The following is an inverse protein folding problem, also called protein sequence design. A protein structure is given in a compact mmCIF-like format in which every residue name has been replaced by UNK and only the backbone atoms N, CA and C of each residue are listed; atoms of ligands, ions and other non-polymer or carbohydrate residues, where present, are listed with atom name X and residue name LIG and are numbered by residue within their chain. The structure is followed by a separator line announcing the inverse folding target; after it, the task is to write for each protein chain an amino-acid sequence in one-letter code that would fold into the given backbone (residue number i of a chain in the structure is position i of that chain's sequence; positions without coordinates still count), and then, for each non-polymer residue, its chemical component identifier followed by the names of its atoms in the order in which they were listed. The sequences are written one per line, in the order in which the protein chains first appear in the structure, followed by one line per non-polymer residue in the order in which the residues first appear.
data_IF_026261705612
#
_entry.id   IF_026261705612
#
_cell.length_a   1.000
_cell.length_b   1.000
_cell.length_c   1.000
_cell.angle_alpha   90.00
_cell.angle_beta   90.00
_cell.angle_gamma   90.00
#
_symmetry.space_group_name_H-M   'P 1'
#
loop_
_entity.id
_entity.type
_entity.pdbx_description
1 polymer ?
#
# COMPACT_ATOMS: atom_id res chain seq x y z
N UNK A 1 -15.97 -1.30 -8.63
CA UNK A 1 -16.15 -1.09 -10.18
C UNK A 1 -16.33 0.50 -10.40
N UNK A 2 -16.01 1.02 -11.46
CA UNK A 2 -16.25 2.34 -11.93
C UNK A 2 -17.70 2.33 -12.51
N UNK A 3 -18.29 3.85 -12.22
CA UNK A 3 -19.73 3.98 -12.77
C UNK A 3 -20.34 3.60 -13.90
N UNK A 4 -19.18 3.71 -15.21
CA UNK A 4 -19.47 3.29 -16.40
C UNK A 4 -19.63 1.41 -16.61
N UNK A 5 -18.55 0.94 -15.77
CA UNK A 5 -18.18 -0.39 -15.71
C UNK A 5 -19.59 -0.91 -14.97
N UNK A 6 -20.35 -0.70 -14.32
CA UNK A 6 -21.31 -1.05 -13.75
C UNK A 6 -22.53 -0.97 -14.40
N UNK A 7 -22.45 0.19 -14.84
CA UNK A 7 -23.99 0.70 -15.92
C UNK A 7 -23.55 -0.60 -16.93
N UNK A 8 -22.57 -0.67 -17.62
CA UNK A 8 -22.54 -1.58 -19.22
C UNK A 8 -22.49 -2.97 -18.65
N UNK A 9 -22.42 -3.70 -17.27
CA UNK A 9 -22.33 -5.03 -16.48
C UNK A 9 -23.67 -5.23 -16.22
N UNK A 10 -25.04 -3.88 -15.80
CA UNK A 10 -26.50 -4.25 -15.76
C UNK A 10 -26.83 -4.38 -17.26
N UNK A 11 -26.64 -3.53 -17.83
CA UNK A 11 -27.23 -3.88 -19.16
C UNK A 11 -27.34 -5.01 -20.14
N UNK A 12 -25.82 -5.49 -20.29
CA UNK A 12 -25.74 -6.94 -20.17
C UNK A 12 -25.71 -7.84 -19.52
N UNK A 13 -26.41 -7.71 -18.45
CA UNK A 13 -26.50 -8.76 -17.26
C UNK A 13 -27.24 -10.21 -17.91
N UNK A 14 -27.77 -10.49 -19.25
CA UNK A 14 -28.06 -11.83 -19.54
C UNK A 14 -26.77 -11.93 -20.42
N UNK A 15 -25.92 -11.55 -20.79
CA UNK A 15 -24.68 -12.10 -21.50
C UNK A 15 -23.22 -12.58 -20.42
N UNK A 16 -23.86 -12.40 -19.04
CA UNK A 16 -22.93 -12.38 -18.19
C UNK A 16 -23.09 -13.74 -17.21
N UNK A 17 -25.08 -13.82 -17.00
CA UNK A 17 -25.80 -14.49 -16.01
C UNK A 17 -24.97 -15.92 -15.64
N UNK A 18 -24.30 -16.97 -16.93
CA UNK A 18 -23.40 -17.95 -16.61
C UNK A 18 -22.21 -17.96 -15.94
N UNK A 19 -21.77 -16.61 -16.22
CA UNK A 19 -20.12 -16.18 -15.72
C UNK A 19 -19.70 -15.73 -14.75
N UNK A 20 -20.96 -14.84 -14.62
CA UNK A 20 -21.22 -14.02 -12.92
C UNK A 20 -22.44 -14.72 -11.79
N UNK A 21 -21.43 -14.89 -10.71
CA UNK A 21 -22.52 -15.20 -9.42
C UNK A 21 -22.14 -13.74 -8.34
N UNK A 22 -23.31 -13.43 -8.22
CA UNK A 22 -23.20 -12.35 -6.93
C UNK A 22 -23.41 -13.50 -5.78
N UNK A 23 -22.68 -12.96 -4.88
CA UNK A 23 -22.53 -13.85 -3.70
C UNK A 23 -22.51 -12.64 -2.61
N UNK A 24 -23.43 -12.67 -1.07
CA UNK A 24 -22.72 -11.51 -0.09
C UNK A 24 -21.52 -11.43 0.12
N UNK A 25 -20.56 -10.54 0.94
CA UNK A 25 -19.45 -10.04 1.52
C UNK A 25 -19.20 -11.59 1.91
N UNK A 26 -19.69 -11.96 3.30
CA UNK A 26 -19.48 -13.09 4.13
C UNK A 26 -19.45 -14.26 3.38
N UNK A 27 -19.90 -14.71 1.95
CA UNK A 27 -19.39 -15.99 1.17
C UNK A 27 -18.44 -15.72 0.43
N UNK A 28 -18.10 -14.48 -0.26
CA UNK A 28 -17.10 -14.30 -1.31
C UNK A 28 -15.37 -13.82 -0.46
N UNK A 29 -15.70 -13.45 0.51
CA UNK A 29 -14.22 -12.81 1.20
C UNK A 29 -14.75 -13.37 2.53
N UNK A 30 -15.00 -15.22 2.58
CA UNK A 30 -14.70 -15.97 3.79
C UNK A 30 -13.21 -16.20 3.37
N UNK A 31 -12.30 -16.57 4.68
CA UNK A 31 -11.18 -16.79 4.40
C UNK A 31 -10.86 -17.98 4.84
N UNK A 32 -11.67 -18.99 4.56
CA UNK A 32 -11.25 -20.47 4.52
C UNK A 32 -11.16 -20.54 3.02
N UNK A 33 -12.38 -20.02 1.74
CA UNK A 33 -12.49 -19.78 0.62
C UNK A 33 -11.45 -19.43 0.13
N UNK A 34 -10.70 -18.27 0.27
CA UNK A 34 -9.71 -17.66 -0.21
C UNK A 34 -8.35 -18.36 -0.09
N UNK A 35 -8.24 -18.69 1.35
CA UNK A 35 -7.55 -19.82 1.33
C UNK A 35 -7.50 -21.00 0.05
N UNK A 36 -8.49 -21.80 0.29
CA UNK A 36 -8.69 -22.92 -0.30
C UNK A 36 -8.21 -23.03 -1.59
N UNK A 37 -8.42 -21.43 -2.68
CA UNK A 37 -8.67 -21.32 -3.61
C UNK A 37 -7.01 -20.38 -4.43
N UNK A 38 -6.08 -20.48 -3.31
CA UNK A 38 -5.15 -20.15 -3.48
C UNK A 38 -5.15 -18.70 -4.47
N UNK A 39 -5.41 -17.63 -3.82
CA UNK A 39 -6.05 -16.12 -4.29
C UNK A 39 -4.69 -15.83 -4.39
N UNK A 40 -4.62 -14.89 -5.28
CA UNK A 40 -3.21 -13.99 -5.90
C UNK A 40 -4.40 -13.06 -5.27
N UNK A 41 -3.93 -11.85 -4.17
CA UNK A 41 -4.79 -10.36 -3.80
C UNK A 41 -3.74 -10.00 -4.44
N UNK A 42 -4.66 -8.50 -5.36
CA UNK A 42 -3.98 -7.45 -5.69
C UNK A 42 -4.44 -6.05 -5.00
N UNK A 43 -4.03 -5.66 -4.49
CA UNK A 43 -4.92 -4.13 -3.55
C UNK A 43 -4.18 -2.80 -4.05
N UNK A 44 -5.19 -1.82 -4.11
CA UNK A 44 -4.49 -0.34 -4.17
C UNK A 44 -3.76 -0.07 -2.66
N UNK A 45 -3.16 0.70 -2.58
CA UNK A 45 -2.72 1.74 -1.42
C UNK A 45 -2.77 3.32 -1.72
N UNK A 46 -2.95 3.90 -0.63
CA UNK A 46 -2.69 5.49 -1.23
C UNK A 46 -0.97 5.69 -0.83
N UNK A 47 -0.80 5.24 0.17
CA UNK A 47 0.78 5.36 0.35
C UNK A 47 1.19 3.77 1.27
N UNK A 48 2.36 3.87 1.49
CA UNK A 48 3.44 2.44 2.16
C UNK A 48 4.72 3.07 2.84
N UNK A 49 4.92 2.65 3.84
CA UNK A 49 6.22 2.77 4.46
C UNK A 49 7.23 1.92 4.07
N UNK A 50 8.26 1.97 4.27
CA UNK A 50 9.51 1.62 3.95
C UNK A 50 10.03 0.62 5.02
N UNK A 51 8.98 0.03 5.66
CA UNK A 51 9.06 -1.04 5.98
C UNK A 51 7.54 -2.25 5.82
N UNK A 52 6.87 -1.45 5.02
CA UNK A 52 5.45 -2.21 3.99
C UNK A 52 4.47 -2.17 4.69
N UNK A 53 4.37 -1.29 5.80
CA UNK A 53 2.27 -0.84 6.27
C UNK A 53 2.00 -0.22 5.35
N UNK A 54 0.56 -0.82 5.02
CA UNK A 54 -0.24 0.02 4.07
C UNK A 54 -1.19 1.09 4.54
N UNK A 55 -1.76 2.33 4.26
CA UNK A 55 -2.48 3.00 4.32
C UNK A 55 -3.10 2.74 2.92
N UNK A 56 -4.25 2.70 3.28
CA UNK A 56 -5.36 2.46 1.82
C UNK A 56 -6.98 3.30 2.13
N UNK A 57 -6.94 3.75 3.31
CA UNK A 57 -7.94 4.47 3.12
C UNK A 57 -8.24 6.33 3.87
N UNK A 58 -7.07 6.38 4.74
CA UNK A 58 -7.01 7.95 4.60
C UNK A 58 -5.79 9.13 3.75
N UNK A 59 -5.53 9.94 3.73
CA UNK A 59 -5.34 11.22 3.21
C UNK A 59 -5.05 11.47 4.12
N UNK A 60 -3.59 12.76 3.96
CA UNK A 60 -3.04 13.97 4.30
C UNK A 60 -3.79 13.52 6.35
N UNK A 61 -3.27 12.58 6.38
CA UNK A 61 -3.40 11.71 7.48
C UNK A 61 -4.22 11.83 8.64
N UNK A 62 -5.47 12.27 7.80
CA UNK A 62 -6.92 12.46 9.01
C UNK A 62 -7.99 11.81 8.42
N UNK A 63 -7.99 12.37 6.80
CA UNK A 63 -8.95 12.61 6.12
C UNK A 63 -9.75 11.46 5.80
N UNK A 64 -10.56 10.41 5.59
CA UNK A 64 -11.16 9.09 5.31
C UNK A 64 -11.93 9.26 3.91
N UNK A 65 -11.09 8.42 3.27
CA UNK A 65 -11.00 8.71 1.79
C UNK A 65 -12.02 7.23 1.44
N UNK A 66 -11.82 6.47 1.81
CA UNK A 66 -12.77 4.92 1.77
C UNK A 66 -12.66 3.94 2.67
N UNK A 67 -13.59 3.40 2.51
CA UNK A 67 -13.67 2.41 3.81
C UNK A 67 -12.43 1.47 3.15
N UNK A 68 -11.94 0.19 4.22
CA UNK A 68 -10.75 -0.70 4.10
C UNK A 68 -11.41 -1.89 2.44
N UNK A 69 -13.05 -2.01 2.91
CA UNK A 69 -13.46 -2.84 2.20
C UNK A 69 -12.70 -4.38 2.46
N UNK A 70 -12.92 -5.13 1.35
CA UNK A 70 -12.54 -6.57 1.83
C UNK A 70 -10.97 -6.29 1.64
N UNK A 71 -10.45 -6.16 1.66
CA UNK A 71 -8.73 -6.09 1.44
C UNK A 71 -7.95 -6.84 2.47
N UNK A 72 -8.36 -6.63 3.77
CA UNK A 72 -7.82 -6.96 4.75
C UNK A 72 -8.37 -8.75 4.67
N UNK A 73 -9.28 -9.09 4.33
CA UNK A 73 -9.83 -10.27 4.26
C UNK A 73 -8.74 -11.21 3.24
N UNK A 74 -8.41 -10.53 1.78
CA UNK A 74 -7.92 -11.20 1.02
C UNK A 74 -6.48 -10.76 0.89
N UNK A 75 -5.80 -9.45 1.41
CA UNK A 75 -4.03 -9.85 2.17
C UNK A 75 -3.84 -10.65 2.85
N UNK A 76 -4.45 -10.90 4.10
CA UNK A 76 -4.51 -12.25 5.24
C UNK A 76 -4.57 -13.52 4.95
N UNK A 77 -5.13 -13.95 3.99
CA UNK A 77 -5.66 -15.45 3.59
C UNK A 77 -5.40 -15.81 1.93
N UNK A 78 -4.74 -14.52 1.30
CA UNK A 78 -4.14 -14.61 -0.02
C UNK A 78 -3.06 -16.10 -0.26
N UNK A 79 -3.11 -16.80 -1.10
CA UNK A 79 -1.33 -17.15 -1.40
C UNK A 79 -0.94 -16.22 -1.82
N UNK A 80 -1.00 -15.29 -2.26
CA UNK A 80 0.23 -13.49 -2.15
C UNK A 80 -0.56 -12.45 -2.32
N UNK A 81 -0.35 -12.00 -1.02
CA UNK A 81 -0.80 -9.93 -1.34
C UNK A 81 0.37 -9.65 -1.72
N UNK A 82 0.07 -8.52 -2.60
CA UNK A 82 0.58 -8.02 -3.71
C UNK A 82 -0.51 -6.19 -3.07
N UNK A 83 0.26 -5.21 -2.95
CA UNK A 83 -0.10 -3.84 -3.45
C UNK A 83 0.82 -2.92 -4.04
N UNK A 84 -0.19 -2.07 -4.55
CA UNK A 84 0.20 -1.38 -5.61
C UNK A 84 -0.29 -0.05 -5.21
N UNK A 85 0.16 1.10 -5.81
CA UNK A 85 0.54 2.77 -6.01
C UNK A 85 1.38 2.92 -7.31
N UNK A 86 1.34 4.50 -7.34
CA UNK A 86 2.26 5.12 -8.36
C UNK A 86 3.07 5.80 -7.19
N UNK A 87 4.67 5.75 -7.27
CA UNK A 87 5.52 6.18 -6.69
C UNK A 87 5.78 7.27 -6.53
N UNK A 88 4.84 8.57 -7.08
CA UNK A 88 4.67 10.27 -6.81
C UNK A 88 3.47 10.49 -7.69
N UNK A 89 2.29 11.46 -7.35
CA UNK A 89 1.65 12.54 -7.95
C UNK A 89 2.16 12.46 -9.64
N UNK A 90 1.78 13.11 -10.27
CA UNK A 90 1.43 13.52 -11.88
C UNK A 90 2.54 14.16 -11.94
N UNK A 91 2.29 15.11 -10.87
CA UNK A 91 3.49 16.93 -10.46
C UNK A 91 4.40 16.28 -9.29
N UNK A 92 5.11 15.56 -8.71
CA UNK A 92 5.99 15.19 -8.08
C UNK A 92 5.47 16.03 -6.54
N UNK A 93 4.41 16.05 -6.31
CA UNK A 93 4.43 17.21 -5.08
C UNK A 93 4.06 15.77 -3.76
N UNK A 94 3.47 14.83 -4.02
CA UNK A 94 3.04 13.70 -3.43
C UNK A 94 4.14 12.39 -3.88
N UNK A 95 4.66 12.26 -2.48
CA UNK A 95 5.02 10.69 -2.60
C UNK A 95 4.10 9.74 -1.71
N UNK A 96 4.42 9.10 -2.36
CA UNK A 96 3.54 7.67 -2.21
C UNK A 96 4.12 6.36 -1.30
N UNK A 97 5.59 6.36 -1.25
CA UNK A 97 6.57 5.77 -0.24
C UNK A 97 6.98 6.62 0.93
N UNK A 98 7.21 6.44 1.81
CA UNK A 98 7.25 7.11 3.30
C UNK A 98 8.02 6.40 4.14
N UNK A 99 8.54 7.24 5.42
CA UNK A 99 9.09 6.89 6.02
C UNK A 99 8.42 5.92 6.88
N UNK A 100 7.14 6.48 7.51
CA UNK A 100 6.16 6.08 8.35
C UNK A 100 4.31 6.22 7.51
N UNK A 101 3.72 5.27 7.56
CA UNK A 101 2.17 5.93 6.37
C UNK A 101 1.36 6.59 8.00
N UNK A 102 1.03 7.45 7.87
CA UNK A 102 0.10 7.94 8.70
C UNK A 102 -1.40 7.46 9.35
N UNK A 103 -1.72 6.58 8.64
CA UNK A 103 -2.70 5.80 9.16
C UNK A 103 -2.20 4.24 8.26
N UNK A 104 -2.38 2.86 9.43
CA UNK A 104 -1.82 1.72 9.06
C UNK A 104 -3.07 0.82 8.78
N UNK A 105 -3.85 0.42 7.50
CA UNK A 105 -5.26 -0.36 7.11
C UNK A 105 -4.19 -1.93 7.65
N UNK A 106 -2.98 -1.79 6.78
CA UNK A 106 -2.43 -3.44 6.62
C UNK A 106 -1.03 -3.29 7.23
N UNK A 107 -0.84 -4.33 8.20
CA UNK A 107 0.89 -4.45 9.21
C UNK A 107 1.65 -4.80 7.51
N UNK A 108 3.01 -4.50 8.29
CA UNK A 108 3.88 -5.18 7.00
C UNK A 108 4.06 -6.86 7.01
N UNK A 109 3.49 -7.70 8.07
CA UNK A 109 3.10 -8.81 8.16
C UNK A 109 2.19 -9.42 6.96
N UNK A 110 1.29 -8.52 6.75
CA UNK A 110 -0.06 -8.79 5.81
C UNK A 110 0.34 -8.58 4.04
N UNK A 111 1.60 -7.86 4.11
CA UNK A 111 2.42 -7.66 2.68
C UNK A 111 3.49 -8.74 2.48
N UNK A 112 3.30 -9.04 1.24
CA UNK A 112 4.28 -9.85 0.92
C UNK A 112 4.96 -8.94 -0.66
N UNK A 113 4.19 -8.28 -1.17
CA UNK A 113 4.81 -7.56 -2.47
C UNK A 113 4.22 -6.33 -2.50
N UNK A 114 5.09 -4.89 -2.76
CA UNK A 114 5.11 -4.01 -2.97
C UNK A 114 5.45 -3.43 -4.66
N UNK A 115 4.51 -3.05 -5.57
CA UNK A 115 4.28 -1.98 -6.49
C UNK A 115 4.44 -1.04 -7.04
N UNK A 116 5.11 -0.49 -7.62
CA UNK A 116 4.84 0.91 -7.75
C UNK A 116 5.28 1.32 -9.45
N UNK A 117 4.81 2.36 -10.43
CA UNK A 117 4.91 2.35 -11.52
C UNK A 117 6.85 2.75 -11.84
N UNK A 118 7.82 2.36 -10.49
CA UNK A 118 8.84 2.69 -10.89
C UNK A 118 9.81 0.78 -10.51
N UNK A 119 9.30 -0.08 -9.87
CA UNK A 119 9.15 -0.68 -9.76
C UNK A 119 8.18 -1.72 -8.42
N UNK A 120 8.85 -3.21 -8.17
CA UNK A 120 8.62 -3.98 -7.72
C UNK A 120 9.64 -4.44 -6.66
N UNK A 121 8.95 -4.84 -5.30
CA UNK A 121 9.61 -4.92 -3.94
C UNK A 121 9.07 -6.22 -3.57
N UNK A 122 9.50 -7.62 -3.66
CA UNK A 122 9.56 -8.85 -2.97
C UNK A 122 9.80 -8.74 -1.45
N UNK A 123 9.05 -8.47 -0.56
CA UNK A 123 9.47 -8.70 0.80
C UNK A 123 9.61 -9.59 1.79
N UNK A 124 8.88 -11.16 1.21
CA UNK A 124 9.01 -12.31 1.17
C UNK A 124 9.94 -12.67 1.98
N UNK A 125 10.71 -13.07 3.40
CA UNK A 125 11.66 -13.83 4.27
C UNK A 125 12.53 -12.45 4.50
N UNK A 126 12.36 -11.20 4.37
CA UNK A 126 12.95 -10.45 4.35
C UNK A 126 12.54 -9.97 6.28
N UNK A 127 13.91 -9.24 6.72
CA UNK A 127 13.61 -8.58 8.08
C UNK A 127 13.31 -7.49 7.60
N UNK A 128 12.67 -6.27 8.84
CA UNK A 128 12.74 -5.18 8.44
C UNK A 128 13.41 -4.24 7.46
N UNK A 129 14.33 -4.53 8.08
CA UNK A 129 16.11 -3.66 7.65
C UNK A 129 16.27 -3.96 5.77
N UNK A 130 16.08 -5.23 5.51
CA UNK A 130 15.89 -5.45 4.40
C UNK A 130 15.10 -4.78 4.14
N UNK A 131 13.77 -4.98 4.46
CA UNK A 131 12.38 -4.97 3.43
C UNK A 131 12.59 -3.00 3.14
N UNK A 132 13.18 -2.21 3.88
CA UNK A 132 13.38 -0.98 3.75
C UNK A 132 14.40 -0.73 2.68
N UNK A 133 15.34 -1.50 3.09
CA UNK A 133 16.51 -1.49 2.00
C UNK A 133 15.49 -1.87 0.30
N UNK A 134 15.23 -3.02 0.13
CA UNK A 134 14.71 -3.14 -1.35
C UNK A 134 13.11 -2.43 -1.36
N UNK A 135 12.32 -2.00 -0.41
CA UNK A 135 11.27 -1.05 -1.10
C UNK A 135 11.96 0.22 -1.40
N UNK A 136 13.01 0.83 -0.55
CA UNK A 136 13.56 2.27 -1.14
C UNK A 136 14.70 2.23 -2.59
N UNK A 137 15.11 1.05 -2.67
CA UNK A 137 15.73 1.01 -4.15
C UNK A 137 14.92 0.59 -5.36
N UNK A 138 13.91 -0.10 -5.25
CA UNK A 138 13.26 -0.43 -5.97
C UNK A 138 11.47 0.11 -6.51
N UNK A 139 11.19 1.01 -5.57
CA UNK A 139 9.81 1.87 -5.65
C UNK A 139 9.76 3.07 -5.34
N UNK A 140 10.54 3.92 -5.01
CA UNK A 140 10.66 5.11 -4.62
C UNK A 140 11.44 5.64 -5.72
N UNK A 141 10.78 7.15 -6.36
CA UNK A 141 10.50 8.31 -7.45
C UNK A 141 12.17 8.18 -7.18
N UNK A 142 12.92 8.58 -8.15
CA UNK A 142 13.84 8.58 -8.41
C UNK A 142 14.49 9.98 -7.65
N UNK A 143 14.11 11.31 -7.50
CA UNK A 143 14.01 12.73 -6.90
C UNK A 143 14.03 12.18 -5.67
N UNK A 144 13.21 11.54 -5.22
CA UNK A 144 13.09 11.43 -3.85
C UNK A 144 14.08 10.10 -2.73
N UNK A 145 14.91 9.57 -3.52
CA UNK A 145 15.21 7.97 -3.01
C UNK A 145 16.19 8.61 -2.17
N UNK A 146 17.28 9.27 -2.59
CA UNK A 146 18.14 10.12 -1.41
C UNK A 146 17.53 10.51 -0.05
N UNK A 147 16.59 11.04 -0.42
CA UNK A 147 16.01 11.89 1.08
C UNK A 147 15.73 10.54 1.76
N UNK A 148 15.15 9.79 1.53
CA UNK A 148 14.31 8.66 2.11
C UNK A 148 15.69 7.51 2.41
N UNK A 149 16.71 7.13 1.68
CA UNK A 149 17.55 7.13 1.93
C UNK A 149 18.44 7.77 3.02
N UNK A 150 18.78 8.59 3.30
CA UNK A 150 19.38 9.60 4.31
C UNK A 150 18.69 8.82 5.54
N UNK A 151 17.22 9.07 5.55
CA UNK A 151 16.78 8.74 6.65
C UNK A 151 16.42 7.78 7.03
N UNK A 152 16.35 6.83 6.42
CA UNK A 152 16.72 5.25 6.71
C UNK A 152 18.01 5.11 7.22
N UNK A 153 19.05 5.71 6.94
CA UNK A 153 20.44 5.33 7.17
C UNK A 153 20.78 5.91 8.24
N UNK A 154 20.42 7.25 8.82
CA UNK A 154 20.00 8.04 10.19
C UNK A 154 19.53 7.61 11.00
N UNK A 155 18.44 6.68 10.59
CA UNK A 155 17.56 6.00 11.43
C UNK A 155 18.17 4.68 12.53
N UNK A 156 19.10 4.03 11.28
CA UNK A 156 19.54 2.89 11.82
C UNK A 156 20.90 3.19 12.50
N UNK A 157 21.86 4.56 12.56
CA UNK A 157 22.73 4.98 12.96
C UNK A 157 22.47 4.95 14.11
N UNK A 158 21.30 5.95 14.41
CA UNK A 158 20.91 6.68 15.55
C UNK A 158 20.34 6.52 16.67
N UNK A 159 19.21 5.32 16.37
CA UNK A 159 18.08 4.84 16.87
C UNK A 159 18.34 2.81 16.73
N UNK A 160 18.62 2.61 16.02
CA UNK A 160 18.57 1.06 15.46
C UNK A 160 17.50 0.61 16.32
N UNK A 161 17.23 -0.87 16.60
CA UNK A 161 16.59 -1.68 16.70
C UNK A 161 16.22 -2.49 15.76
N UNK A 162 14.46 -3.32 15.86
CA UNK A 162 13.95 -3.94 14.83
C UNK A 162 13.19 -3.23 13.49
N UNK A 163 12.85 -1.74 13.79
CA UNK A 163 12.30 -0.57 12.61
C UNK A 163 12.56 0.69 13.00
N UNK A 164 14.14 0.45 12.92
CA UNK A 164 14.47 1.97 13.36
C UNK A 164 13.85 3.12 12.51
N UNK A 165 13.24 4.28 13.33
CA UNK A 165 12.82 5.11 12.59
C UNK A 165 13.64 6.77 13.79
N UNK A 166 13.37 7.90 13.00
CA UNK A 166 13.53 9.21 13.49
C UNK A 166 12.14 9.93 13.89
N UNK A 167 11.68 9.88 15.06
CA UNK A 167 10.03 9.45 15.32
C UNK A 167 10.00 11.44 15.07
N UNK A 168 10.73 12.10 15.26
CA UNK A 168 10.65 13.19 14.80
C UNK A 168 10.10 13.65 13.65
N UNK A 169 11.17 13.11 12.83
CA UNK A 169 11.01 13.48 11.36
C UNK A 169 9.96 12.28 10.69
N UNK A 170 9.61 11.31 11.02
CA UNK A 170 8.95 10.15 10.53
C UNK A 170 7.42 11.19 9.74
N UNK A 171 6.88 11.68 10.13
CA UNK A 171 5.79 12.96 9.98
C UNK A 171 6.51 14.16 8.88
N UNK A 172 7.59 13.95 8.92
CA UNK A 172 7.56 15.77 8.09
C UNK A 172 7.38 15.94 6.96
N UNK A 173 7.29 14.87 6.10
CA UNK A 173 6.73 14.91 4.65
C UNK A 173 5.06 15.09 4.70
N UNK A 174 4.01 14.08 5.38
CA UNK A 174 3.07 14.94 5.96
C UNK A 174 2.99 16.26 5.96
N UNK A 175 3.31 16.71 6.87
CA UNK A 175 3.41 18.48 7.71
C UNK A 175 3.82 19.10 6.63
N UNK A 176 5.27 19.11 5.92
CA UNK A 176 5.40 20.04 4.46
C UNK A 176 4.36 20.15 3.17
N UNK A 177 3.86 18.35 3.17
CA UNK A 177 2.43 18.74 2.50
C UNK A 177 1.35 19.53 2.73
N UNK A 178 1.05 19.50 4.30
CA UNK A 178 0.07 20.47 4.24
C UNK A 178 0.44 21.57 4.52
N UNK A 179 1.44 22.03 4.95
CA UNK A 179 1.75 23.60 5.45
C UNK A 179 2.38 23.77 3.99
N UNK A 180 2.96 23.03 3.00
CA UNK A 180 3.61 23.92 1.97
C UNK A 180 2.65 23.26 0.47
N UNK A 181 1.36 22.58 0.55
CA UNK A 181 1.27 21.58 -0.48
C UNK A 181 2.21 20.99 -1.22
N UNK A 182 3.46 20.59 -0.69
CA UNK A 182 4.09 19.59 -1.05
C UNK A 182 4.82 18.91 -0.22
N UNK A 183 5.54 17.48 -0.32
CA UNK A 183 6.09 16.70 0.90
C UNK A 183 7.92 17.12 0.54
N UNK A 184 8.06 17.61 -0.84
CA UNK A 184 9.68 18.64 -1.11
C UNK A 184 10.10 19.46 0.07
#
# INVERSE_FOLDING_TARGET
LSADSYDRGFANLQKYKDRVVLRPQNISNTPGLIRRLGVIAINTAIEFDIYGNVNSTHIGGTNIMNGIGGSGDFARNAYLSIFVTQAASKDNRIFHVLPMVSHVDHTEHDVDILVTDIGLADLRGLAPRERADRIIRNCVHPEYRESLRSYFDRACQLRGGHTPHMLEEAFSWHNRLRENGSMK
#
